data_IF_909145763673
#
_entry.id   IF_909145763673
#
_cell.length_a   1.000
_cell.length_b   1.000
_cell.length_c   1.000
_cell.angle_alpha   90.00
_cell.angle_beta   90.00
_cell.angle_gamma   90.00
#
_symmetry.space_group_name_H-M   'P 1'
#
loop_
_entity.id
_entity.type
_entity.pdbx_description
1 polymer ?
#
# COMPACT_ATOMS: atom_id res chain seq x y z
N UNK A 1 -36.32 -24.76 -27.76
CA UNK A 1 -34.89 -24.74 -28.55
C UNK A 1 -34.41 -23.57 -27.90
N UNK A 2 -32.76 -24.29 -27.86
CA UNK A 2 -31.58 -23.23 -26.78
C UNK A 2 -31.44 -22.41 -27.22
N UNK A 3 -31.35 -21.07 -27.04
CA UNK A 3 -30.65 -19.55 -27.70
C UNK A 3 -29.37 -19.98 -27.83
N UNK A 4 -28.74 -20.10 -28.88
CA UNK A 4 -27.07 -19.66 -29.43
C UNK A 4 -26.68 -18.44 -28.50
N UNK A 5 -26.24 -18.47 -27.80
CA UNK A 5 -25.50 -16.86 -27.75
C UNK A 5 -24.02 -17.25 -28.35
N UNK A 6 -23.91 -15.95 -29.54
CA UNK A 6 -23.08 -15.94 -30.48
C UNK A 6 -21.79 -14.70 -29.79
N UNK A 7 -20.54 -16.13 -29.15
CA UNK A 7 -19.65 -15.65 -28.76
C UNK A 7 -19.16 -14.59 -28.89
N UNK A 8 -19.18 -12.90 -28.57
CA UNK A 8 -18.28 -11.97 -29.46
C UNK A 8 -16.86 -11.77 -29.16
N UNK A 9 -15.87 -11.17 -30.13
CA UNK A 9 -14.44 -11.29 -29.63
C UNK A 9 -14.51 -10.34 -28.45
N UNK A 10 -15.37 -9.53 -27.78
CA UNK A 10 -15.57 -9.01 -26.31
C UNK A 10 -15.08 -9.64 -25.41
N UNK A 11 -15.91 -10.95 -25.80
CA UNK A 11 -16.41 -12.16 -24.34
C UNK A 11 -14.96 -12.70 -24.22
N UNK A 12 -13.71 -12.96 -25.50
CA UNK A 12 -12.80 -13.66 -25.22
C UNK A 12 -11.92 -12.81 -25.21
N UNK A 13 -11.66 -11.32 -25.44
CA UNK A 13 -11.49 -10.45 -24.73
C UNK A 13 -10.45 -10.66 -23.24
N UNK A 14 -9.37 -10.88 -22.96
CA UNK A 14 -9.44 -11.02 -21.09
C UNK A 14 -9.41 -9.85 -20.65
N UNK A 15 -10.37 -9.45 -19.68
CA UNK A 15 -10.97 -8.31 -19.14
C UNK A 15 -10.05 -7.91 -18.26
N UNK A 16 -9.23 -6.64 -18.44
CA UNK A 16 -7.96 -6.58 -17.40
C UNK A 16 -8.40 -6.92 -15.55
N UNK A 17 -7.68 -7.90 -15.13
CA UNK A 17 -8.21 -8.22 -14.13
C UNK A 17 -7.54 -6.88 -13.48
N UNK A 18 -7.98 -6.51 -12.76
CA UNK A 18 -7.90 -4.82 -11.68
C UNK A 18 -7.39 -5.45 -10.59
N UNK A 19 -5.95 -5.18 -10.55
CA UNK A 19 -4.90 -5.76 -9.28
C UNK A 19 -5.78 -5.03 -8.17
N UNK A 20 -5.80 -5.45 -7.28
CA UNK A 20 -5.88 -5.27 -5.76
C UNK A 20 -5.42 -4.23 -5.20
N UNK A 21 -4.31 -3.97 -5.47
CA UNK A 21 -3.53 -2.66 -5.06
C UNK A 21 -4.06 -1.26 -5.13
N UNK A 22 -4.88 -0.56 -6.44
CA UNK A 22 -5.83 -0.20 -6.33
C UNK A 22 -6.81 0.40 -5.97
N UNK A 23 -7.30 -0.74 -5.23
CA UNK A 23 -8.96 -1.01 -4.61
C UNK A 23 -8.77 0.20 -3.69
N UNK A 24 -9.60 0.47 -3.56
CA UNK A 24 -10.53 1.16 -2.21
C UNK A 24 -10.28 0.80 -1.00
N UNK A 25 -10.22 -0.63 -0.94
CA UNK A 25 -9.51 -1.81 0.17
C UNK A 25 -8.76 -1.19 0.63
N UNK A 26 -7.63 -1.39 -0.14
CA UNK A 26 -5.80 -0.95 -0.07
C UNK A 26 -5.52 0.79 0.34
N UNK A 27 -6.62 1.34 0.23
CA UNK A 27 -6.27 2.70 0.61
C UNK A 27 -6.80 3.11 1.84
N UNK A 28 -7.80 2.07 2.41
CA UNK A 28 -8.77 2.13 3.72
C UNK A 28 -7.88 1.34 4.72
N UNK A 29 -6.76 0.22 3.86
CA UNK A 29 -6.20 -0.81 4.57
C UNK A 29 -5.15 0.47 5.58
N UNK A 30 -3.74 1.14 4.34
CA UNK A 30 -2.95 2.02 4.55
C UNK A 30 -3.84 3.09 5.73
N UNK A 31 -4.92 4.08 5.37
CA UNK A 31 -5.65 5.20 6.42
C UNK A 31 -5.49 4.22 7.82
N UNK A 32 -6.02 2.89 7.73
CA UNK A 32 -6.51 2.11 9.34
C UNK A 32 -5.00 2.21 9.27
N UNK A 33 -4.03 1.62 9.15
CA UNK A 33 -2.93 1.03 9.49
C UNK A 33 -1.72 2.66 9.85
N UNK A 34 -2.47 3.43 9.18
CA UNK A 34 -1.70 4.77 9.95
C UNK A 34 -2.58 5.55 11.33
N UNK A 35 -3.37 5.50 11.11
CA UNK A 35 -4.29 5.83 12.87
C UNK A 35 -4.05 4.92 13.85
N UNK A 36 -4.09 3.68 13.60
CA UNK A 36 -3.48 2.59 14.53
C UNK A 36 -1.91 2.54 14.95
N UNK A 37 -0.98 3.15 14.12
CA UNK A 37 -0.04 3.76 14.67
C UNK A 37 0.20 4.64 15.15
N UNK A 38 -0.57 5.78 14.92
CA UNK A 38 -0.37 7.07 15.86
C UNK A 38 -1.52 7.08 16.65
N UNK A 39 -2.47 5.99 17.12
CA UNK A 39 -2.99 5.60 18.45
C UNK A 39 -1.79 4.91 19.49
N UNK A 40 -1.10 3.52 18.35
CA UNK A 40 0.03 2.98 19.56
C UNK A 40 1.09 4.26 19.93
N UNK A 41 1.52 5.08 19.30
CA UNK A 41 2.21 6.58 19.76
C UNK A 41 1.62 6.83 20.41
N UNK A 42 0.33 7.31 20.98
CA UNK A 42 -0.27 8.01 22.02
C UNK A 42 -0.42 6.89 23.21
N UNK A 43 -0.26 5.76 23.22
CA UNK A 43 -0.44 4.61 24.02
C UNK A 43 1.38 4.64 24.83
N UNK A 44 2.00 4.79 23.82
CA UNK A 44 3.08 4.98 24.54
C UNK A 44 3.54 6.16 24.95
N UNK A 45 3.59 6.87 24.62
CA UNK A 45 3.88 8.53 25.45
C UNK A 45 2.97 7.88 26.77
N UNK A 46 1.49 7.86 26.83
CA UNK A 46 0.80 7.57 27.95
C UNK A 46 1.76 6.58 29.12
N UNK A 47 2.08 5.53 28.21
CA UNK A 47 2.67 4.66 28.88
C UNK A 47 4.23 5.04 29.60
N UNK A 48 4.69 6.21 28.91
CA UNK A 48 6.14 6.79 29.31
C UNK A 48 5.49 7.73 30.66
N UNK A 49 4.72 8.47 30.16
CA UNK A 49 3.60 9.47 31.44
C UNK A 49 3.69 8.32 32.92
N UNK A 50 3.12 7.29 32.81
CA UNK A 50 2.56 6.87 34.20
C UNK A 50 3.68 5.36 34.67
N UNK A 51 4.99 5.73 34.02
CA UNK A 51 5.62 4.73 34.05
C UNK A 51 6.17 4.48 35.73
N UNK A 52 6.37 3.42 35.89
CA UNK A 52 6.61 3.46 37.90
C UNK A 52 8.41 4.00 37.94
N UNK A 53 8.20 5.07 38.73
CA UNK A 53 9.78 5.58 39.39
C UNK A 53 10.05 5.20 40.50
N UNK A 54 11.32 4.78 41.11
CA UNK A 54 12.14 4.52 42.47
C UNK A 54 11.66 5.81 43.27
N UNK A 55 11.60 5.14 44.33
CA UNK A 55 11.58 6.30 45.30
C UNK A 55 12.33 5.85 47.06
N UNK A 56 13.52 6.20 47.18
CA UNK A 56 14.07 5.73 48.55
C UNK A 56 13.64 6.15 49.33
N UNK A 57 13.44 5.20 50.50
CA UNK A 57 12.82 5.64 51.65
C UNK A 57 14.13 5.02 52.82
N UNK A 58 14.63 6.14 53.69
CA UNK A 58 15.32 5.52 54.68
C UNK A 58 14.70 4.85 56.20
N UNK A 59 14.90 3.31 56.11
CA UNK A 59 14.22 2.86 57.05
C UNK A 59 14.89 2.77 58.38
N UNK A 60 15.15 3.92 59.36
CA UNK A 60 15.88 3.67 60.00
C UNK A 60 15.49 4.18 61.32
N UNK A 61 15.61 3.44 62.34
CA UNK A 61 15.10 3.00 63.53
C UNK A 61 16.17 3.80 64.48
N UNK A 62 15.94 5.07 65.46
CA UNK A 62 16.45 5.88 65.94
C UNK A 62 18.11 5.17 66.63
N UNK A 63 19.05 4.75 66.36
CA UNK A 63 19.97 4.48 66.76
C UNK A 63 20.45 3.15 65.98
N UNK A 64 19.97 2.77 65.08
CA UNK A 64 20.92 1.82 64.04
C UNK A 64 21.54 2.07 62.37
N UNK A 65 22.00 1.31 61.84
CA UNK A 65 22.81 2.25 60.62
C UNK A 65 21.35 2.26 59.73
N UNK A 66 21.40 3.48 59.06
CA UNK A 66 20.41 3.68 57.96
C UNK A 66 20.51 2.80 56.99
N UNK A 67 19.26 1.98 56.97
CA UNK A 67 19.17 1.03 55.81
C UNK A 67 18.32 2.23 54.87
N UNK A 68 18.74 2.11 53.48
CA UNK A 68 18.45 3.01 52.61
C UNK A 68 16.79 1.72 51.59
N UNK A 69 15.84 1.93 51.94
CA UNK A 69 15.15 0.90 51.10
C UNK A 69 14.49 1.50 49.50
N UNK A 70 14.00 0.85 48.96
CA UNK A 70 13.40 1.29 47.83
C UNK A 70 12.08 0.85 47.66
N UNK A 71 11.18 1.99 47.42
CA UNK A 71 9.70 1.56 47.10
C UNK A 71 9.16 2.00 45.92
N UNK A 72 8.47 1.45 44.89
CA UNK A 72 8.44 2.23 43.75
C UNK A 72 6.63 3.44 44.11
N UNK A 73 6.56 4.13 43.11
CA UNK A 73 5.66 5.37 43.75
C UNK A 73 4.41 5.16 43.26
N UNK A 74 4.18 4.50 41.71
CA UNK A 74 3.16 3.67 41.09
C UNK A 74 3.16 2.81 40.93
N UNK A 75 1.89 2.12 41.20
CA UNK A 75 1.35 0.75 39.94
C UNK A 75 2.04 0.82 38.53
N UNK A 76 2.29 0.05 38.42
CA UNK A 76 2.86 -0.38 36.31
C UNK A 76 1.61 -0.91 35.90
N UNK A 77 0.23 -1.16 36.58
CA UNK A 77 -0.97 -1.49 35.58
C UNK A 77 -1.33 -0.83 34.39
N UNK A 78 -1.56 0.55 35.02
CA UNK A 78 -1.39 1.63 33.32
C UNK A 78 -0.61 1.31 32.42
N UNK A 79 0.89 1.82 32.57
CA UNK A 79 1.78 1.48 31.50
C UNK A 79 1.81 -0.06 31.10
N UNK A 80 1.49 -1.14 31.27
CA UNK A 80 1.60 -2.53 31.43
C UNK A 80 0.27 -2.46 30.44
N UNK A 81 -0.88 -2.19 30.62
CA UNK A 81 -1.70 -2.20 29.79
C UNK A 81 -1.35 -0.89 28.16
N UNK A 82 -1.24 -0.49 28.31
CA UNK A 82 -1.15 0.55 27.53
C UNK A 82 0.36 0.41 26.39
N UNK A 83 1.15 -0.06 27.14
CA UNK A 83 2.18 -0.80 26.11
C UNK A 83 2.01 -2.27 25.56
N UNK A 84 1.40 -3.19 26.19
CA UNK A 84 0.41 -4.38 26.28
C UNK A 84 -0.16 -4.14 24.62
N UNK A 85 -1.64 -3.07 24.80
CA UNK A 85 -2.31 -2.69 23.53
C UNK A 85 -1.52 -2.28 22.44
N UNK A 86 -0.25 -1.29 22.53
CA UNK A 86 0.37 -0.67 21.59
C UNK A 86 1.20 -2.06 20.49
N UNK A 87 1.97 -2.72 21.49
CA UNK A 87 2.51 -4.16 21.35
C UNK A 87 1.33 -4.95 20.26
N UNK A 88 0.37 -5.39 20.71
CA UNK A 88 -0.34 -6.06 20.23
C UNK A 88 -1.18 -5.41 18.75
N UNK A 89 -1.43 -4.04 18.92
CA UNK A 89 -1.91 -3.53 18.20
C UNK A 89 -1.12 -3.48 16.92
N UNK A 90 0.00 -2.83 16.71
CA UNK A 90 1.19 -2.42 15.76
C UNK A 90 1.27 -3.98 15.80
N UNK A 91 1.71 -5.18 15.97
CA UNK A 91 2.00 -6.64 15.48
C UNK A 91 0.71 -6.65 14.67
N UNK A 92 -0.05 -6.55 15.23
CA UNK A 92 -1.53 -6.95 13.99
C UNK A 92 -1.73 -6.37 12.79
N UNK A 93 -1.53 -4.66 13.00
CA UNK A 93 -1.77 -3.76 12.13
C UNK A 93 -0.50 -4.24 10.82
N UNK A 94 0.76 -4.48 11.34
CA UNK A 94 1.75 -4.50 10.45
C UNK A 94 1.83 -5.94 9.67
N UNK A 95 1.41 -7.26 10.51
CA UNK A 95 0.97 -8.34 9.56
C UNK A 95 -0.05 -8.27 8.54
N UNK A 96 -1.07 -8.12 9.15
CA UNK A 96 -2.49 -7.71 8.27
C UNK A 96 -2.03 -6.65 7.01
N UNK A 97 -1.30 -5.28 7.25
CA UNK A 97 -0.90 -4.61 6.13
C UNK A 97 0.31 -5.53 4.70
N UNK A 98 0.98 -6.08 5.69
CA UNK A 98 2.33 -7.37 4.52
C UNK A 98 1.32 -8.28 4.10
N UNK A 99 0.89 -8.87 4.56
CA UNK A 99 -0.34 -10.04 4.14
C UNK A 99 -1.00 -9.67 2.75
N UNK A 100 -1.68 -8.08 3.34
CA UNK A 100 -2.55 -7.94 2.38
C UNK A 100 -1.72 -7.55 0.78
N UNK A 101 -0.34 -6.76 1.54
CA UNK A 101 0.51 -6.23 0.12
C UNK A 101 0.96 -7.95 -0.87
N UNK A 102 1.39 -8.87 0.03
CA UNK A 102 1.64 -9.62 -0.54
C UNK A 102 0.54 -10.57 -1.40
N UNK A 103 -0.96 -10.63 -0.76
CA UNK A 103 -1.51 -10.88 -1.61
C UNK A 103 -2.37 -10.05 -2.84
N UNK A 104 -1.98 -8.92 -2.58
CA UNK A 104 -2.00 -8.11 -3.72
C UNK A 104 -1.18 -8.21 -4.99
N UNK A 105 0.11 -8.45 -4.66
CA UNK A 105 1.28 -8.69 -5.40
C UNK A 105 1.10 -9.80 -6.32
N UNK A 106 0.55 -11.32 -5.55
CA UNK A 106 0.87 -12.46 -6.14
C UNK A 106 -0.61 -12.48 -7.24
N UNK A 107 -1.65 -11.45 -6.58
CA UNK A 107 -2.62 -11.88 -8.01
C UNK A 107 -2.23 -11.00 -8.77
N UNK A 108 -1.52 -10.49 -9.37
CA UNK A 108 -0.88 -9.38 -10.25
C UNK A 108 -0.58 -10.14 -11.64
N UNK A 109 -1.30 -9.54 -12.78
CA UNK A 109 -1.00 -10.28 -14.25
C UNK A 109 0.89 -11.05 -14.55
N UNK A 110 0.58 -11.97 -15.21
CA UNK A 110 2.05 -12.43 -15.84
C UNK A 110 2.83 -11.17 -16.33
N UNK A 111 2.27 -10.53 -16.83
CA UNK A 111 3.21 -9.64 -17.92
C UNK A 111 3.97 -8.47 -16.50
N UNK A 112 3.47 -8.33 -15.72
CA UNK A 112 4.41 -8.15 -14.34
C UNK A 112 5.99 -9.15 -14.36
N UNK A 113 6.05 -10.36 -14.62
CA UNK A 113 7.04 -11.35 -14.80
C UNK A 113 7.98 -11.05 -16.15
N UNK A 114 6.86 -10.43 -17.03
CA UNK A 114 7.71 -10.30 -18.53
C UNK A 114 8.54 -8.62 -18.60
N UNK A 115 8.24 -7.81 -17.35
CA UNK A 115 8.67 -6.53 -17.07
C UNK A 115 10.62 -7.01 -17.25
N UNK A 116 11.44 -6.22 -18.21
CA UNK A 116 13.12 -6.65 -18.39
C UNK A 116 13.45 -6.22 -17.21
N UNK A 117 14.08 -7.37 -15.77
CA UNK A 117 14.67 -7.09 -14.64
C UNK A 117 15.39 -6.01 -14.80
N UNK A 118 16.35 -6.06 -15.92
CA UNK A 118 17.82 -5.21 -16.18
C UNK A 118 17.05 -3.88 -16.91
N UNK A 119 16.13 -3.62 -17.44
CA UNK A 119 15.82 -2.05 -17.43
C UNK A 119 15.98 -1.08 -16.08
N UNK A 120 16.98 -0.01 -16.14
CA UNK A 120 17.35 1.11 -15.48
C UNK A 120 16.13 1.52 -14.45
N UNK A 121 15.15 1.50 -14.53
CA UNK A 121 13.82 2.09 -13.83
C UNK A 121 13.31 0.77 -12.65
N UNK A 122 13.06 -0.09 -13.54
CA UNK A 122 13.00 -1.40 -12.78
C UNK A 122 14.24 -1.91 -11.46
N UNK A 123 15.53 -1.87 -11.75
CA UNK A 123 16.23 -1.76 -10.85
C UNK A 123 16.58 -0.80 -9.39
N UNK A 124 15.98 0.34 -10.24
CA UNK A 124 15.77 1.46 -9.12
C UNK A 124 14.52 1.24 -8.44
N UNK A 125 13.50 0.72 -8.52
CA UNK A 125 12.17 0.73 -8.19
C UNK A 125 12.11 -0.96 -6.82
N UNK A 126 13.14 -2.09 -7.54
CA UNK A 126 13.30 -3.19 -6.82
C UNK A 126 14.19 -2.93 -5.75
N UNK A 127 15.58 -2.05 -6.09
CA UNK A 127 15.98 -1.72 -5.04
C UNK A 127 15.38 -0.38 -3.69
N UNK A 128 14.73 0.38 -3.98
CA UNK A 128 13.89 1.39 -3.42
C UNK A 128 12.97 0.54 -2.67
N UNK A 129 11.85 -0.75 -3.28
CA UNK A 129 11.32 -1.35 -2.37
C UNK A 129 12.27 -2.40 -1.55
N UNK A 130 13.01 -2.96 -1.79
CA UNK A 130 13.95 -3.86 -0.93
C UNK A 130 14.68 -2.99 0.42
N UNK A 131 14.65 -1.94 0.10
CA UNK A 131 15.17 -0.74 1.16
C UNK A 131 14.30 -0.36 2.14
N UNK A 132 12.97 0.17 1.21
CA UNK A 132 11.91 0.46 2.53
C UNK A 132 11.69 -1.26 3.13
N UNK A 133 11.71 -2.68 2.59
CA UNK A 133 11.05 -3.63 2.97
C UNK A 133 12.04 -3.99 4.56
N UNK A 134 13.00 -4.31 4.59
CA UNK A 134 14.37 -3.90 5.18
C UNK A 134 14.23 -3.21 6.63
N UNK A 135 13.70 -2.10 6.26
CA UNK A 135 14.12 -0.53 7.34
C UNK A 135 13.41 -0.67 8.26
N UNK A 136 11.87 -1.01 7.19
CA UNK A 136 10.37 -1.23 8.24
C UNK A 136 10.59 -2.23 8.87
N UNK A 137 11.24 -3.31 8.50
CA UNK A 137 11.41 -4.91 9.97
C UNK A 137 12.40 -4.61 10.88
N UNK A 138 13.62 -3.74 10.40
CA UNK A 138 14.24 -3.56 11.57
C UNK A 138 13.75 -2.37 12.43
N UNK A 139 13.17 -1.70 12.11
CA UNK A 139 12.23 -0.22 12.66
C UNK A 139 11.45 -1.10 13.77
N UNK A 140 10.48 -1.68 12.96
CA UNK A 140 9.12 -3.02 13.92
C UNK A 140 9.94 -3.33 14.91
N UNK A 141 11.34 -4.77 14.63
CA UNK A 141 12.18 -5.35 15.72
C UNK A 141 12.21 -4.56 16.72
N UNK A 142 12.79 -3.44 16.39
CA UNK A 142 13.59 -2.87 17.58
C UNK A 142 12.47 -1.92 18.41
N UNK A 143 11.33 -1.21 17.69
CA UNK A 143 10.27 -0.83 18.97
C UNK A 143 9.76 -2.24 19.57
N UNK A 144 9.09 -3.08 18.81
CA UNK A 144 8.58 -3.93 19.48
C UNK A 144 9.59 -4.49 20.82
N UNK A 145 10.65 -4.99 20.91
CA UNK A 145 11.78 -5.57 21.66
C UNK A 145 11.59 -4.48 22.86
N UNK A 146 11.21 -3.14 22.41
CA UNK A 146 11.76 -2.15 23.19
C UNK A 146 10.62 -2.24 24.17
N UNK A 147 8.73 -2.39 23.38
CA UNK A 147 7.95 -2.27 24.65
C UNK A 147 7.64 -3.62 24.86
N UNK A 148 8.43 -5.00 24.46
CA UNK A 148 8.56 -6.10 25.25
C UNK A 148 9.43 -5.95 26.62
N UNK A 149 10.43 -5.29 26.48
CA UNK A 149 11.50 -4.86 27.67
C UNK A 149 10.60 -4.23 29.03
N UNK A 150 9.95 -3.48 28.29
CA UNK A 150 9.06 -2.35 29.17
C UNK A 150 7.86 -3.36 29.74
N UNK A 151 7.15 -4.23 28.91
CA UNK A 151 6.04 -5.09 29.31
C UNK A 151 6.56 -5.81 30.55
N UNK A 152 7.93 -6.29 30.15
CA UNK A 152 8.22 -7.27 31.43
C UNK A 152 8.71 -6.93 32.47
N UNK A 153 9.16 -5.53 32.33
CA UNK A 153 9.55 -4.79 33.71
C UNK A 153 8.50 -4.19 34.55
N UNK A 154 7.45 -3.62 34.13
CA UNK A 154 6.33 -2.68 34.51
C UNK A 154 5.23 -4.17 35.31
N UNK A 155 5.17 -5.33 34.34
CA UNK A 155 4.86 -6.82 35.03
C UNK A 155 4.74 -6.91 36.65
N UNK A 156 6.43 -6.74 36.39
CA UNK A 156 6.87 -6.99 38.04
C UNK A 156 6.68 -5.46 39.12
N UNK A 157 5.72 -4.68 38.49
CA UNK A 157 5.38 -3.59 39.55
C UNK A 157 3.82 -3.71 39.57
N UNK A 158 3.05 -5.28 39.34
CA UNK A 158 1.49 -5.08 39.16
C UNK A 158 1.46 -5.35 40.82
N UNK A 159 1.77 -6.11 41.73
CA UNK A 159 1.60 -6.28 42.98
C UNK A 159 2.74 -6.46 43.89
N UNK A 160 2.51 -6.11 44.87
CA UNK A 160 3.64 -5.66 46.19
C UNK A 160 4.45 -4.14 46.10
N UNK A 161 3.55 -3.37 44.67
CA UNK A 161 4.85 -2.44 44.17
C UNK A 161 5.20 -0.97 45.53
N UNK A 162 4.43 -1.12 46.59
CA UNK A 162 4.57 -0.13 47.55
C UNK A 162 5.41 -1.52 48.86
N UNK A 163 6.13 -2.53 48.73
CA UNK A 163 6.67 -2.95 49.97
C UNK A 163 8.19 -2.53 49.81
N UNK A 164 8.46 -2.52 50.55
CA UNK A 164 10.15 -1.67 50.26
C UNK A 164 11.53 -2.94 50.04
N UNK A 165 12.10 -2.85 49.10
CA UNK A 165 13.46 -3.74 48.66
C UNK A 165 14.94 -3.07 48.54
N UNK A 166 15.24 -4.12 48.82
CA UNK A 166 16.93 -3.80 48.93
C UNK A 166 17.46 -3.00 47.21
N UNK A 167 16.90 -3.62 46.31
CA UNK A 167 17.22 -3.19 45.02
C UNK A 167 15.67 -2.75 43.81
N UNK A 168 15.78 -1.82 43.25
CA UNK A 168 14.37 -1.42 42.39
C UNK A 168 15.13 -1.67 40.86
N UNK A 169 13.78 -2.12 40.01
CA UNK A 169 14.58 -2.35 38.56
C UNK A 169 13.50 -1.16 38.01
N UNK A 170 14.23 0.15 37.59
CA UNK A 170 13.21 0.68 36.68
C UNK A 170 13.69 0.71 35.27
N UNK A 171 12.62 1.13 34.46
CA UNK A 171 12.58 1.20 33.01
C UNK A 171 13.11 2.88 32.79
N UNK A 172 14.51 2.90 32.15
CA UNK A 172 14.61 4.03 31.75
C UNK A 172 14.06 5.38 31.29
N UNK A 173 13.92 6.18 31.48
CA UNK A 173 13.66 7.63 30.93
C UNK A 173 13.23 7.26 29.40
N UNK A 174 12.22 7.18 28.65
CA UNK A 174 12.19 7.73 27.30
C UNK A 174 12.17 6.22 26.49
N UNK A 175 12.44 5.43 27.18
CA UNK A 175 11.99 3.90 26.49
C UNK A 175 10.82 3.31 26.12
N UNK A 176 10.04 3.95 26.86
CA UNK A 176 8.67 3.93 25.89
C UNK A 176 8.26 4.92 24.64
N UNK A 177 8.57 6.08 24.81
CA UNK A 177 9.00 7.15 23.52
C UNK A 177 9.67 6.89 22.97
N UNK A 178 10.54 6.38 22.95
CA UNK A 178 11.79 5.54 21.89
C UNK A 178 10.72 4.63 21.21
N UNK A 179 10.54 3.70 21.65
CA UNK A 179 9.68 2.28 21.06
C UNK A 179 8.64 3.05 20.25
N UNK A 180 7.62 3.90 20.91
CA UNK A 180 6.45 4.78 19.77
C UNK A 180 7.02 5.24 18.78
N UNK A 181 8.20 5.76 18.89
CA UNK A 181 8.86 6.69 17.90
C UNK A 181 9.46 5.67 16.60
N UNK A 182 10.17 4.41 16.63
CA UNK A 182 9.99 3.17 15.99
C UNK A 182 8.54 2.68 15.50
N UNK A 183 7.82 2.61 16.16
CA UNK A 183 6.39 2.19 15.97
C UNK A 183 5.84 2.89 14.49
N UNK A 184 5.98 4.42 14.91
CA UNK A 184 5.65 5.78 14.23
C UNK A 184 6.29 5.31 12.64
N UNK A 185 7.54 5.29 12.81
CA UNK A 185 8.70 5.02 12.00
C UNK A 185 8.29 4.02 10.90
N UNK A 186 7.85 2.35 11.66
CA UNK A 186 7.69 1.42 10.62
C UNK A 186 6.52 1.46 10.21
N UNK A 187 5.65 3.13 10.58
CA UNK A 187 4.06 2.82 9.85
C UNK A 187 4.35 3.50 8.70
N UNK A 188 4.93 4.83 8.45
CA UNK A 188 5.46 5.57 7.87
C UNK A 188 6.14 5.08 6.44
N UNK A 189 6.99 4.22 6.74
CA UNK A 189 7.98 3.06 6.09
C UNK A 189 7.12 2.20 5.00
N UNK A 190 6.26 1.29 6.15
CA UNK A 190 5.53 0.45 5.61
C UNK A 190 4.16 1.28 4.51
N UNK A 191 3.94 2.83 4.29
CA UNK A 191 2.99 3.37 3.94
C UNK A 191 3.66 3.90 2.76
N UNK A 192 4.83 4.47 2.50
CA UNK A 192 6.55 4.70 1.55
C UNK A 192 6.55 3.13 0.56
N UNK A 193 6.60 2.04 1.19
CA UNK A 193 6.46 0.90 0.10
C UNK A 193 5.40 0.56 0.11
N UNK A 194 4.09 0.64 0.20
CA UNK A 194 2.62 0.33 -0.35
C UNK A 194 2.63 1.83 -1.41
N UNK A 195 3.00 2.96 -1.17
CA UNK A 195 2.79 3.79 -2.47
C UNK A 195 3.96 3.80 -3.67
N UNK A 196 5.10 3.16 -3.20
CA UNK A 196 6.01 2.40 -4.13
C UNK A 196 5.58 1.47 -4.72
N UNK A 197 5.15 0.49 -4.18
CA UNK A 197 4.44 -0.82 -4.74
C UNK A 197 2.87 0.01 -5.97
N UNK A 198 1.90 0.90 -5.81
CA UNK A 198 1.47 1.68 -6.44
C UNK A 198 1.87 2.07 -7.58
N UNK A 199 2.99 2.76 -7.22
CA UNK A 199 3.01 3.54 -8.49
C UNK A 199 4.00 2.41 -10.02
N UNK A 200 4.95 1.07 -9.04
CA UNK A 200 5.32 0.71 -9.88
C UNK A 200 4.07 -0.03 -10.76
N UNK A 201 3.06 -0.48 -10.25
CA UNK A 201 1.78 -1.05 -10.52
C UNK A 201 1.56 -0.23 -11.66
N UNK A 202 1.08 1.23 -11.79
CA UNK A 202 0.61 1.91 -12.04
C UNK A 202 1.48 2.15 -13.28
N UNK A 203 2.78 2.39 -13.32
CA UNK A 203 3.45 2.48 -14.48
C UNK A 203 3.37 1.12 -15.67
N UNK A 204 3.48 0.13 -14.97
CA UNK A 204 3.50 -1.43 -15.54
C UNK A 204 1.97 -1.36 -16.48
N UNK A 205 1.06 -0.76 -15.72
CA UNK A 205 -0.16 -0.61 -16.31
C UNK A 205 -0.43 0.06 -17.18
N UNK A 206 0.16 0.89 -17.27
CA UNK A 206 0.93 2.15 -18.29
C UNK A 206 1.16 1.55 -19.68
N UNK A 207 2.28 1.00 -19.33
CA UNK A 207 3.13 0.72 -20.61
C UNK A 207 3.00 -0.65 -21.36
N UNK A 208 2.00 -1.32 -20.31
CA UNK A 208 0.68 -2.66 -20.98
C UNK A 208 -0.04 -1.98 -21.84
N UNK A 209 -0.46 -1.19 -22.06
CA UNK A 209 -1.65 -0.59 -22.74
C UNK A 209 -1.09 0.25 -23.48
N UNK A 210 0.05 1.02 -23.49
CA UNK A 210 0.73 1.45 -24.65
C UNK A 210 1.35 0.38 -25.71
N UNK A 211 1.66 -0.85 -25.12
CA UNK A 211 2.10 -1.97 -26.15
C UNK A 211 0.94 -2.29 -26.65
N UNK A 212 -0.27 -2.74 -26.03
CA UNK A 212 -1.48 -3.17 -26.60
C UNK A 212 -1.44 -1.98 -27.88
N UNK A 213 -1.71 -1.09 -27.74
CA UNK A 213 -2.16 0.04 -28.54
C UNK A 213 -1.05 -0.48 -29.64
N UNK A 214 -0.06 -0.11 -29.64
CA UNK A 214 1.19 -0.13 -30.66
C UNK A 214 0.86 -1.50 -31.19
N UNK A 215 0.55 -2.91 -30.70
CA UNK A 215 0.49 -3.68 -31.17
C UNK A 215 -1.14 -3.79 -31.98
N UNK A 216 -1.57 -3.71 -31.51
CA UNK A 216 -3.21 -3.20 -32.48
C UNK A 216 -2.96 -2.35 -33.71
N UNK A 217 -2.13 -0.83 -33.93
CA UNK A 217 -1.87 -0.28 -34.80
C UNK A 217 -1.19 -1.06 -35.71
N UNK A 218 -0.01 -1.46 -35.36
CA UNK A 218 0.90 -2.64 -36.37
C UNK A 218 -0.19 -3.68 -36.88
N UNK A 219 -0.54 -4.28 -36.06
CA UNK A 219 -1.78 -5.02 -37.41
C UNK A 219 -2.59 -4.54 -38.23
N UNK A 220 -3.09 -3.35 -37.86
CA UNK A 220 -3.67 -2.72 -39.02
C UNK A 220 -2.88 -1.81 -40.01
N UNK A 221 -1.47 -1.64 -39.58
CA UNK A 221 -0.54 -0.80 -40.66
C UNK A 221 0.13 -2.46 -41.52
N UNK A 222 0.05 -3.33 -40.79
CA UNK A 222 1.00 -4.37 -41.50
C UNK A 222 -0.25 -5.08 -42.52
N UNK A 223 -1.53 -5.03 -42.61
CA UNK A 223 -2.22 -5.90 -42.74
C UNK A 223 -2.11 -5.32 -44.69
N UNK A 224 -1.93 -6.21 -45.94
CA UNK A 224 -1.75 -6.05 -46.91
C UNK A 224 -3.09 -5.02 -47.35
N UNK A 225 -2.87 -4.18 -48.34
CA UNK A 225 -3.88 -3.61 -49.01
C UNK A 225 -5.23 -4.72 -48.91
N UNK A 226 -6.55 -5.11 -48.94
CA UNK A 226 -7.60 -5.82 -48.97
C UNK A 226 -7.86 -5.09 -50.64
N UNK A 227 -7.50 -5.95 -51.51
CA UNK A 227 -8.38 -5.81 -52.57
C UNK A 227 -9.36 -5.75 -52.86
N UNK A 228 -9.59 -4.43 -53.78
CA UNK A 228 -11.13 -4.33 -53.45
C UNK A 228 -11.66 -5.86 -54.37
N UNK A 229 -12.60 -6.37 -53.62
CA UNK A 229 -13.62 -7.49 -54.17
C UNK A 229 -14.15 -7.08 -55.10
N UNK A 230 -13.86 -7.74 -56.49
CA UNK A 230 -13.96 -7.29 -57.66
C UNK A 230 -15.57 -7.50 -57.09
N UNK A 231 -16.17 -6.65 -57.02
CA UNK A 231 -17.87 -6.89 -57.37
C UNK A 231 -18.00 -7.59 -58.53
N UNK A 232 -18.26 -8.72 -58.75
CA UNK A 232 -18.95 -9.28 -59.80
C UNK A 232 -19.80 -8.22 -60.45
N UNK A 233 -20.24 -7.45 -61.06
CA UNK A 233 -20.83 -6.90 -61.75
C UNK A 233 -21.89 -8.07 -62.45
N UNK A 234 -22.79 -8.27 -62.35
CA UNK A 234 -23.51 -9.35 -62.93
C UNK A 234 -23.71 -8.75 -64.52
N UNK A 235 -23.44 -8.64 -65.17
CA UNK A 235 -24.02 -8.32 -66.66
C UNK A 235 -25.66 -8.29 -66.93
N UNK A 236 -25.80 -6.84 -66.28
CA UNK A 236 -27.22 -6.93 -66.87
C UNK A 236 -27.55 -6.70 -68.41
N UNK A 237 -28.45 -7.97 -69.29
CA UNK A 237 -28.58 -7.83 -70.60
C UNK A 237 -28.90 -5.98 -71.04
N UNK A 238 -28.20 -6.03 -72.00
CA UNK A 238 -28.13 -4.32 -73.11
C UNK A 238 -29.76 -4.97 -73.61
N UNK A 239 -30.73 -4.06 -73.44
CA UNK A 239 -31.49 -3.80 -74.33
C UNK A 239 -31.68 -2.50 -74.75
N UNK A 240 -31.38 -2.21 -75.72
CA UNK A 240 -31.46 -0.82 -76.90
C UNK A 240 -31.41 1.02 -76.19
N UNK A 241 -31.09 2.07 -77.06
CA UNK A 241 -30.28 2.85 -76.75
C UNK A 241 -31.38 3.71 -76.64
N UNK A 242 -31.89 4.92 -76.13
CA UNK A 242 -32.53 5.88 -75.52
C UNK A 242 -31.21 7.52 -75.60
N UNK A 243 -31.45 8.34 -76.21
CA UNK A 243 -30.59 9.32 -76.20
C UNK A 243 -30.92 10.97 -74.96
N UNK A 244 -30.28 11.79 -74.86
CA UNK A 244 -29.93 12.01 -73.41
C UNK A 244 -30.84 13.26 -73.46
N UNK A 245 -31.41 13.04 -71.94
CA UNK A 245 -32.06 14.67 -71.33
C UNK A 245 -31.25 15.15 -70.49
N UNK A 246 -30.60 16.31 -71.21
CA UNK A 246 -29.57 17.00 -69.90
C UNK A 246 -30.34 18.14 -69.03
N UNK A 247 -30.01 17.73 -67.98
CA UNK A 247 -30.49 19.11 -66.87
C UNK A 247 -29.75 18.91 -65.86
N UNK A 248 -28.89 19.78 -65.38
CA UNK A 248 -28.54 20.43 -64.69
C UNK A 248 -29.54 21.19 -63.88
N UNK A 249 -29.42 21.60 -62.52
CA UNK A 249 -28.48 22.59 -62.32
C UNK A 249 -28.36 22.05 -60.25
N UNK A 250 -27.85 22.23 -59.17
CA UNK A 250 -27.06 23.60 -58.75
C UNK A 250 -26.20 23.32 -57.95
N UNK A 251 -25.12 24.37 -57.64
CA UNK A 251 -24.13 24.35 -57.03
C UNK A 251 -24.80 24.86 -55.66
N UNK A 252 -24.62 24.15 -54.40
CA UNK A 252 -24.40 25.39 -53.14
C UNK A 252 -23.50 24.93 -52.17
N UNK A 253 -22.29 26.66 -52.57
CA UNK A 253 -21.37 27.26 -51.92
C UNK A 253 -21.57 27.33 -50.43
N UNK A 254 -20.94 27.29 -50.04
CA UNK A 254 -20.26 28.00 -48.48
C UNK A 254 -20.22 27.79 -47.06
N UNK A 255 -18.79 28.08 -46.89
CA UNK A 255 -18.15 28.88 -46.34
C UNK A 255 -17.82 28.62 -44.70
N UNK A 256 -16.68 28.18 -44.06
CA UNK A 256 -15.47 28.82 -43.74
C UNK A 256 -15.58 29.48 -41.83
N UNK A 257 -14.53 29.15 -41.32
CA UNK A 257 -14.12 29.64 -40.47
C UNK A 257 -13.99 28.66 -39.09
N UNK A 258 -12.37 28.34 -38.98
CA UNK A 258 -11.23 29.20 -38.37
C UNK A 258 -12.13 29.91 -36.67
N UNK A 259 -11.45 29.17 -35.78
CA UNK A 259 -11.25 30.05 -34.25
C UNK A 259 -10.13 29.14 -34.30
N UNK A 260 -8.63 29.27 -34.23
CA UNK A 260 -7.79 30.25 -33.02
C UNK A 260 -7.78 30.22 -31.17
N UNK A 261 -6.68 29.67 -30.74
CA UNK A 261 -6.39 30.08 -29.65
C UNK A 261 -6.89 29.23 -28.42
N UNK A 262 -5.96 28.43 -27.49
CA UNK A 262 -4.52 28.89 -27.18
C UNK A 262 -3.86 27.71 -26.70
#
# INVERSE_FOLDING_TARGET
>A
MPKSLAVTHADLAPSPRSTELGSKTGAVLMVFTILCGLFCFILCLIAEATRSQEVWISNGDKGKEEIYECVYSKSGKTPLLCSAVAFVGLSVAMVVENVYMLVAISNTPPALASWDPDSPPAKAFTWQAGFFFVTTWICFAVGEMLLLIGVSVESGHLKYWSRPRPSCLTVREGMFSAAGVFALMTVFLAASLYLTALRAHRLIQKQESLRREMLEASFLYASPPRSPSHRVIAAIPREDPVPPTFTYPLAFSKQSSIVTLE
#
